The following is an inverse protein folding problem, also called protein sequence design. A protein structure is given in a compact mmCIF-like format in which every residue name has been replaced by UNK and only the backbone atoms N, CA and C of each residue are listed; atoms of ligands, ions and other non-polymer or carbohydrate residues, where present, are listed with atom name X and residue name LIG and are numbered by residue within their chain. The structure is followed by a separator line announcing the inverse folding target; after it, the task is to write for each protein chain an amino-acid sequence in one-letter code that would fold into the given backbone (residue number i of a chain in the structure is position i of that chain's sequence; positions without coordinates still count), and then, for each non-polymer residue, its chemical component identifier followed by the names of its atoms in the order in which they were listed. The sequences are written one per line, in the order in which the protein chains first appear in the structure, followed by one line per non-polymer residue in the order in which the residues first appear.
data_IF_945528745471
#
_entry.id   IF_945528745471
#
_cell.length_a   1.000
_cell.length_b   1.000
_cell.length_c   1.000
_cell.angle_alpha   90.00
_cell.angle_beta   90.00
_cell.angle_gamma   90.00
#
_symmetry.space_group_name_H-M   'P 1'
#
loop_
_entity.id
_entity.type
_entity.pdbx_description
1 polymer ?
#
# COMPACT_ATOMS: atom_id res chain seq x y z
N UNK A 1 -8.75 -35.97 15.49
CA UNK A 1 -8.32 -34.41 15.30
C UNK A 1 -9.58 -34.07 15.14
N UNK A 2 -10.65 -32.89 14.96
CA UNK A 2 -11.34 -32.67 14.81
C UNK A 2 -10.56 -31.69 13.38
N UNK A 3 -11.86 -31.69 11.93
CA UNK A 3 -11.93 -31.18 11.19
C UNK A 3 -12.41 -29.74 10.99
N UNK A 4 -10.80 -29.03 10.54
CA UNK A 4 -11.18 -27.68 9.51
C UNK A 4 -12.38 -27.75 9.13
N UNK A 5 -13.13 -26.23 8.90
CA UNK A 5 -13.56 -25.43 7.66
C UNK A 5 -12.98 -25.61 6.41
N UNK A 6 -11.13 -25.22 6.52
CA UNK A 6 -10.36 -25.45 5.91
C UNK A 6 -10.25 -26.88 4.89
N UNK A 7 -10.38 -28.11 5.74
CA UNK A 7 -9.77 -29.00 4.93
C UNK A 7 -11.27 -29.56 4.44
N UNK A 8 -12.55 -29.13 4.32
CA UNK A 8 -13.72 -29.27 4.19
C UNK A 8 -13.92 -28.73 2.84
N UNK A 9 -14.05 -27.39 2.99
CA UNK A 9 -14.58 -26.30 1.95
C UNK A 9 -14.59 -24.70 2.17
N UNK A 10 -14.62 -23.94 1.47
CA UNK A 10 -14.44 -22.65 1.26
C UNK A 10 -15.60 -22.03 0.26
N UNK A 11 -15.89 -20.50 0.72
CA UNK A 11 -16.62 -19.55 -0.48
C UNK A 11 -15.25 -19.29 -1.05
N UNK A 12 -14.73 -20.44 -2.43
CA UNK A 12 -13.75 -19.84 -3.00
C UNK A 12 -13.94 -18.20 -3.66
N UNK A 13 -15.40 -18.87 -4.53
CA UNK A 13 -15.86 -17.53 -5.13
C UNK A 13 -15.74 -15.98 -4.64
N UNK A 14 -16.15 -15.79 -3.69
CA UNK A 14 -15.93 -14.94 -2.70
C UNK A 14 -15.38 -14.26 -2.54
N UNK A 15 -13.59 -15.35 -1.81
CA UNK A 15 -12.54 -15.28 -1.46
C UNK A 15 -12.01 -14.71 -3.03
N UNK A 16 -11.82 -15.05 -3.96
CA UNK A 16 -11.04 -14.85 -5.32
C UNK A 16 -11.84 -13.54 -5.70
N UNK A 17 -12.69 -13.17 -5.54
CA UNK A 17 -13.33 -11.80 -6.72
C UNK A 17 -12.99 -10.58 -4.99
N UNK A 18 -12.80 -10.66 -4.07
CA UNK A 18 -12.62 -10.36 -3.19
C UNK A 18 -11.25 -10.10 -2.94
N UNK A 19 -10.74 -10.39 -2.73
CA UNK A 19 -8.96 -10.49 -3.35
C UNK A 19 -8.17 -10.24 -4.51
N UNK A 20 -9.36 -10.36 -5.63
CA UNK A 20 -8.86 -9.23 -7.30
C UNK A 20 -8.94 -8.07 -7.32
N UNK A 21 -10.25 -7.86 -6.41
CA UNK A 21 -10.60 -6.35 -5.93
C UNK A 21 -9.62 -5.65 -5.00
N UNK A 22 -8.70 -6.34 -4.27
CA UNK A 22 -8.17 -5.50 -2.94
C UNK A 22 -6.78 -4.81 -3.66
N UNK A 23 -6.33 -5.55 -4.80
CA UNK A 23 -5.35 -5.04 -6.05
C UNK A 23 -5.84 -3.56 -6.23
N UNK A 24 -6.73 -3.07 -6.89
CA UNK A 24 -7.19 -1.48 -7.09
C UNK A 24 -7.40 -0.79 -6.07
N UNK A 25 -7.18 -1.29 -4.61
CA UNK A 25 -7.44 -0.11 -3.30
C UNK A 25 -6.09 0.59 -3.05
N UNK A 26 -6.61 1.80 -2.97
CA UNK A 26 -5.09 2.27 -3.16
C UNK A 26 -5.22 3.62 -1.78
N UNK A 27 -6.22 3.39 -0.53
CA UNK A 27 -6.67 4.19 0.19
C UNK A 27 -6.49 3.13 1.96
N UNK A 28 -5.81 3.14 2.73
CA UNK A 28 -5.53 2.27 3.61
C UNK A 28 -5.08 0.72 3.70
N UNK A 29 -5.17 0.31 2.44
CA UNK A 29 -4.13 -0.96 2.35
C UNK A 29 -2.87 -0.96 2.70
N UNK A 30 -2.18 -2.08 3.50
CA UNK A 30 -0.71 -1.81 3.84
C UNK A 30 0.03 -1.68 2.48
N UNK A 31 -0.11 -2.01 1.00
CA UNK A 31 0.52 -1.75 0.38
C UNK A 31 0.91 -0.01 0.07
N UNK A 32 -0.15 0.56 0.09
CA UNK A 32 -0.11 2.12 0.44
C UNK A 32 1.26 2.50 1.23
N UNK A 33 1.35 1.66 2.53
CA UNK A 33 2.84 1.61 3.31
C UNK A 33 4.14 1.86 2.80
N UNK A 34 4.10 0.33 2.61
CA UNK A 34 5.12 -0.03 1.56
C UNK A 34 4.64 -1.13 0.46
N UNK A 35 5.45 -1.01 -0.89
CA UNK A 35 4.76 -1.83 -1.94
C UNK A 35 5.75 -3.33 -1.19
N UNK A 36 5.34 -4.49 -1.40
CA UNK A 36 5.61 -5.65 -0.81
C UNK A 36 5.41 -6.75 -2.28
N UNK A 37 6.70 -7.45 -3.33
CA UNK A 37 6.25 -7.77 -4.31
C UNK A 37 5.54 -9.06 -3.81
N UNK A 38 5.44 -10.09 -3.25
CA UNK A 38 4.76 -11.28 -2.60
C UNK A 38 3.68 -11.02 -1.44
N UNK A 39 2.91 -10.01 -1.56
CA UNK A 39 2.06 -9.57 0.01
C UNK A 39 0.89 -10.36 -0.74
N UNK A 40 0.72 -11.73 0.43
CA UNK A 40 -0.67 -12.37 -0.19
C UNK A 40 -2.04 -11.33 0.24
N UNK A 41 -3.46 -11.79 -0.42
CA UNK A 41 -4.69 -10.94 -0.51
C UNK A 41 -5.16 -10.79 0.70
N UNK A 42 -4.95 -9.99 1.74
CA UNK A 42 -5.84 -9.49 3.16
C UNK A 42 -6.74 -10.84 3.10
N UNK A 43 -7.91 -10.27 2.12
CA UNK A 43 -9.04 -10.93 1.84
C UNK A 43 -8.77 -13.00 2.04
N UNK A 44 -8.11 -13.11 1.65
CA UNK A 44 -7.77 -14.47 1.24
C UNK A 44 -6.70 -14.79 2.78
N UNK A 45 -6.11 -14.33 3.51
CA UNK A 45 -5.42 -14.64 4.66
C UNK A 45 -6.45 -14.36 5.69
N UNK A 46 -7.41 -13.72 5.60
CA UNK A 46 -8.54 -13.47 7.20
C UNK A 46 -9.24 -15.06 6.64
N UNK A 47 -9.54 -15.71 5.55
CA UNK A 47 -10.62 -16.49 5.29
C UNK A 47 -10.35 -17.34 5.63
N UNK A 48 -8.66 -18.12 5.47
CA UNK A 48 -7.92 -18.92 5.55
C UNK A 48 -7.86 -19.68 7.02
N UNK A 49 -7.27 -18.20 7.89
CA UNK A 49 -7.31 -18.04 9.40
C UNK A 49 -8.31 -18.48 9.89
N UNK A 50 -9.32 -18.09 9.48
CA UNK A 50 -10.87 -18.19 10.54
C UNK A 50 -10.82 -19.36 10.13
N UNK A 51 -10.89 -19.71 9.04
CA UNK A 51 -11.21 -21.32 8.70
C UNK A 51 -10.56 -22.92 9.18
N UNK A 52 -9.10 -22.20 9.64
CA UNK A 52 -7.86 -23.11 10.30
C UNK A 52 -8.37 -22.99 11.32
N UNK A 53 -9.51 -22.01 12.43
CA UNK A 53 -9.48 -21.67 13.71
C UNK A 53 -11.26 -22.81 14.03
N UNK A 54 -11.76 -22.60 13.17
CA UNK A 54 -12.87 -23.22 13.43
C UNK A 54 -13.16 -24.80 12.26
N UNK A 55 -14.05 -25.20 13.91
CA UNK A 55 -14.28 -26.36 13.36
C UNK A 55 -15.69 -26.68 12.36
N UNK A 56 -15.23 -27.74 11.31
CA UNK A 56 -16.46 -28.28 9.99
C UNK A 56 -17.63 -28.76 11.30
N UNK A 57 -18.72 -28.43 10.53
CA UNK A 57 -19.80 -29.07 11.56
C UNK A 57 -20.12 -30.45 11.39
N UNK A 58 -19.44 -31.02 10.54
CA UNK A 58 -19.73 -32.70 10.63
C UNK A 58 -18.07 -33.04 11.42
N UNK A 59 -17.29 -32.59 12.17
CA UNK A 59 -16.80 -33.06 13.03
C UNK A 59 -17.81 -32.45 14.79
N UNK A 60 -18.25 -32.12 14.85
CA UNK A 60 -19.55 -31.85 15.75
C UNK A 60 -21.01 -32.87 15.51
N UNK A 61 -20.93 -34.27 15.76
CA UNK A 61 -22.31 -34.52 15.68
C UNK A 61 -23.10 -34.57 17.05
N UNK A 62 -22.68 -34.21 18.25
CA UNK A 62 -23.89 -33.81 18.99
C UNK A 62 -24.51 -32.39 18.83
N UNK A 63 -24.31 -31.80 18.06
CA UNK A 63 -24.80 -30.41 17.76
C UNK A 63 -25.17 -30.45 16.15
N UNK A 64 -24.81 -31.35 15.11
CA UNK A 64 -25.29 -31.10 14.14
C UNK A 64 -25.64 -32.68 13.60
N UNK A 65 -26.06 -33.72 14.10
CA UNK A 65 -25.71 -34.55 13.91
C UNK A 65 -26.78 -35.59 12.49
N UNK A 66 -26.98 -34.57 11.62
CA UNK A 66 -27.60 -35.17 10.54
C UNK A 66 -26.97 -34.09 9.32
N UNK A 67 -26.34 -34.77 8.46
CA UNK A 67 -25.68 -34.32 7.05
C UNK A 67 -26.34 -32.52 6.59
N UNK A 68 -28.14 -32.58 6.48
CA UNK A 68 -28.69 -31.40 6.71
C UNK A 68 -28.29 -30.00 7.07
N UNK A 69 -28.32 -30.54 8.44
CA UNK A 69 -28.11 -29.83 9.82
C UNK A 69 -26.19 -29.28 9.73
N UNK A 70 -25.41 -30.17 9.14
CA UNK A 70 -23.97 -29.36 9.05
C UNK A 70 -24.09 -28.92 7.72
N UNK A 71 -24.98 -28.92 6.61
CA UNK A 71 -24.82 -28.01 5.58
C UNK A 71 -25.14 -27.00 6.03
N UNK A 72 -26.54 -26.72 6.67
CA UNK A 72 -27.02 -25.43 6.95
C UNK A 72 -26.24 -24.49 8.11
N UNK A 73 -25.27 -25.25 8.95
CA UNK A 73 -24.05 -24.80 9.50
C UNK A 73 -23.26 -24.42 8.65
N UNK A 74 -22.51 -25.24 7.73
CA UNK A 74 -21.70 -24.54 6.80
C UNK A 74 -21.90 -23.21 6.03
N UNK A 75 -23.26 -23.12 5.30
CA UNK A 75 -23.38 -21.82 4.73
C UNK A 75 -23.45 -20.86 6.09
N UNK A 76 -23.92 -20.88 7.16
CA UNK A 76 -23.95 -19.91 7.74
C UNK A 76 -22.72 -19.31 7.94
N UNK A 77 -21.37 -20.56 8.27
CA UNK A 77 -20.21 -19.85 8.38
C UNK A 77 -19.49 -19.57 7.19
N UNK A 78 -19.90 -19.61 6.01
CA UNK A 78 -19.74 -19.12 4.82
C UNK A 78 -19.95 -18.18 5.01
N UNK A 79 -21.24 -17.46 5.19
CA UNK A 79 -21.86 -16.16 5.12
C UNK A 79 -21.14 -15.20 6.11
N UNK A 80 -20.33 -15.20 7.29
CA UNK A 80 -19.55 -15.21 7.95
C UNK A 80 -18.23 -14.79 7.03
N UNK A 81 -16.77 -16.16 6.46
CA UNK A 81 -16.26 -15.50 5.59
C UNK A 81 -16.47 -14.65 4.30
N UNK A 82 -17.72 -14.71 3.68
CA UNK A 82 -18.35 -13.90 2.67
C UNK A 82 -18.19 -12.13 3.31
N UNK A 83 -18.85 -12.32 4.69
CA UNK A 83 -18.77 -10.66 5.18
C UNK A 83 -17.26 -10.15 5.59
N UNK A 84 -16.54 -10.96 6.00
CA UNK A 84 -14.95 -10.89 6.46
C UNK A 84 -14.22 -10.62 5.36
N UNK A 85 -14.38 -11.32 3.70
CA UNK A 85 -13.28 -10.56 2.71
C UNK A 85 -13.97 -9.44 2.30
N UNK A 86 -14.73 -8.81 2.32
CA UNK A 86 -15.31 -7.42 2.26
C UNK A 86 -14.44 -6.41 2.45
N UNK A 87 -13.75 -5.82 1.17
CA UNK A 87 -12.84 -4.84 1.98
C UNK A 87 -13.27 -3.87 2.90
N UNK A 88 -14.56 -3.21 2.94
CA UNK A 88 -15.37 -2.53 3.51
C UNK A 88 -15.25 -3.00 4.81
N UNK A 89 -15.57 -4.01 5.32
CA UNK A 89 -15.85 -4.89 6.61
C UNK A 89 -13.84 -5.40 7.44
N UNK A 90 -13.11 -4.55 6.57
CA UNK A 90 -11.71 -4.74 7.16
C UNK A 90 -11.29 -4.35 8.66
N UNK A 91 -12.51 -3.53 9.05
CA UNK A 91 -12.67 -2.60 10.03
C UNK A 91 -14.00 -2.41 10.69
N UNK A 92 -14.76 -2.92 10.61
CA UNK A 92 -16.12 -3.68 10.75
C UNK A 92 -16.56 -4.31 11.95
N UNK A 93 -16.37 -3.82 13.73
CA UNK A 93 -16.17 -4.41 14.35
C UNK A 93 -17.13 -5.65 14.79
N UNK A 94 -18.68 -5.63 14.12
CA UNK A 94 -19.41 -5.67 14.31
C UNK A 94 -19.21 -7.64 13.21
N UNK A 95 -18.55 -7.31 12.33
CA UNK A 95 -18.10 -8.41 11.79
C UNK A 95 -17.42 -9.70 12.30
N UNK A 96 -16.31 -8.36 12.36
CA UNK A 96 -14.97 -9.18 13.01
C UNK A 96 -15.47 -10.08 14.48
N UNK A 97 -16.37 -9.19 15.29
CA UNK A 97 -16.91 -10.32 16.72
C UNK A 97 -17.46 -11.24 16.40
N UNK A 98 -18.28 -11.60 15.36
CA UNK A 98 -18.84 -12.66 14.87
C UNK A 98 -18.19 -13.85 14.85
N UNK A 99 -16.52 -13.23 13.89
CA UNK A 99 -15.69 -14.11 13.17
C UNK A 99 -15.33 -14.55 14.49
N UNK A 100 -14.55 -14.01 15.28
CA UNK A 100 -14.06 -13.68 16.63
C UNK A 100 -14.48 -14.99 17.51
N UNK A 101 -16.28 -14.87 17.91
CA UNK A 101 -16.81 -15.74 18.08
C UNK A 101 -16.73 -17.07 18.11
N UNK A 102 -16.74 -17.16 17.14
CA UNK A 102 -16.81 -18.74 16.19
C UNK A 102 -15.34 -19.34 16.90
N UNK A 103 -14.48 -18.57 16.18
CA UNK A 103 -12.87 -18.65 16.62
C UNK A 103 -13.28 -19.59 18.41
N UNK A 104 -13.16 -18.58 19.15
CA UNK A 104 -13.56 -18.83 20.72
C UNK A 104 -14.22 -20.15 21.43
N UNK A 105 -15.75 -20.18 20.04
CA UNK A 105 -16.51 -21.49 20.59
C UNK A 105 -16.02 -22.74 20.40
N UNK A 106 -14.87 -22.86 18.70
CA UNK A 106 -14.30 -24.09 18.32
C UNK A 106 -12.96 -23.93 19.34
N UNK A 107 -12.40 -23.01 19.90
CA UNK A 107 -11.09 -23.61 20.87
C UNK A 107 -11.67 -24.31 22.33
N UNK A 108 -12.82 -23.55 22.40
CA UNK A 108 -13.14 -24.33 23.95
C UNK A 108 -13.56 -25.91 23.94
N UNK A 109 -14.13 -25.67 22.61
CA UNK A 109 -14.76 -26.97 22.44
C UNK A 109 -13.53 -28.04 22.27
N UNK A 110 -12.20 -27.63 21.68
CA UNK A 110 -10.96 -28.23 21.26
C UNK A 110 -10.51 -28.42 22.39
N UNK A 111 -10.72 -27.45 23.66
CA UNK A 111 -9.91 -27.64 24.91
C UNK A 111 -11.04 -28.57 25.84
N UNK A 112 -12.05 -28.55 25.84
CA UNK A 112 -13.05 -29.52 26.60
C UNK A 112 -12.43 -31.20 25.91
N UNK A 113 -12.37 -31.17 24.97
CA UNK A 113 -11.76 -32.96 24.48
C UNK A 113 -10.37 -33.02 24.51
N UNK A 114 -9.50 -32.03 25.24
CA UNK A 114 -7.99 -32.08 25.68
C UNK A 114 -8.23 -32.13 26.89
N UNK A 115 -8.98 -31.95 28.34
CA UNK A 115 -9.10 -32.06 29.33
C UNK A 115 -8.19 -33.13 29.76
N UNK A 116 -8.05 -34.34 29.23
CA UNK A 116 -7.19 -35.05 29.72
C UNK A 116 -5.65 -35.28 29.22
N UNK A 117 -5.89 -34.41 28.24
CA UNK A 117 -4.15 -34.17 28.00
C UNK A 117 -2.85 -34.39 29.31
N UNK A 118 -2.38 -34.72 29.45
CA UNK A 118 -0.96 -34.52 30.86
C UNK A 118 -0.51 -32.64 30.12
N UNK A 119 -0.64 -32.22 29.64
CA UNK A 119 -0.38 -30.54 29.59
C UNK A 119 -1.63 -29.63 29.22
N UNK A 120 -2.79 -30.22 29.18
CA UNK A 120 -3.90 -29.51 29.07
C UNK A 120 -4.09 -27.74 29.43
N UNK A 121 -3.46 -27.82 30.79
CA UNK A 121 -3.19 -26.55 31.69
C UNK A 121 -2.45 -25.95 31.21
N UNK A 122 -1.53 -26.25 30.24
CA UNK A 122 -0.65 -25.52 29.17
C UNK A 122 -0.80 -25.53 28.10
N UNK A 123 -1.48 -26.09 27.34
CA UNK A 123 -1.66 -25.92 25.73
C UNK A 123 -3.61 -25.73 25.44
N UNK A 124 -4.22 -26.05 26.74
CA UNK A 124 -5.62 -25.77 26.01
C UNK A 124 -6.68 -24.99 27.29
N UNK A 125 -5.91 -24.06 26.91
CA UNK A 125 -6.50 -22.91 27.99
C UNK A 125 -7.91 -22.55 26.99
N UNK A 126 -8.95 -22.58 27.97
CA UNK A 126 -10.25 -22.33 27.62
C UNK A 126 -10.66 -20.78 27.60
N UNK A 127 -9.79 -19.70 28.31
CA UNK A 127 -9.60 -18.20 28.41
C UNK A 127 -8.71 -17.74 27.58
N UNK A 128 -7.73 -18.92 26.81
CA UNK A 128 -6.32 -17.97 25.99
C UNK A 128 -6.56 -18.96 24.19
N UNK A 129 -6.39 -17.98 23.93
CA UNK A 129 -6.53 -18.39 21.99
C UNK A 129 -4.95 -19.03 21.94
N UNK A 130 -4.50 -20.05 21.29
CA UNK A 130 -3.21 -20.28 20.83
C UNK A 130 -2.91 -18.88 19.98
N UNK A 131 -1.13 -19.15 20.07
CA UNK A 131 -0.81 -17.63 19.71
C UNK A 131 -0.20 -18.30 18.16
N UNK A 132 -1.06 -17.22 17.24
CA UNK A 132 -0.64 -17.31 15.81
C UNK A 132 1.41 -16.91 15.64
N UNK A 133 1.91 -18.13 14.76
CA UNK A 133 3.13 -17.75 14.44
C UNK A 133 3.47 -18.07 12.96
N UNK A 134 3.79 -16.54 12.65
CA UNK A 134 4.15 -16.45 11.13
C UNK A 134 5.93 -16.16 10.61
N UNK A 135 6.23 -17.46 10.52
CA UNK A 135 7.81 -17.63 10.76
C UNK A 135 8.63 -16.73 9.11
N UNK A 136 7.82 -16.34 8.44
CA UNK A 136 8.13 -16.06 7.03
C UNK A 136 7.19 -14.74 6.48
N UNK A 137 6.79 -13.63 7.24
CA UNK A 137 5.66 -12.87 7.49
C UNK A 137 5.93 -12.10 6.30
N UNK A 138 6.91 -11.81 5.43
CA UNK A 138 7.32 -10.86 4.35
C UNK A 138 6.51 -9.64 4.96
N UNK A 139 5.78 -9.46 4.21
CA UNK A 139 4.54 -7.89 3.86
C UNK A 139 3.61 -7.97 5.18
N UNK A 140 3.20 -9.28 5.78
CA UNK A 140 2.61 -9.09 6.98
C UNK A 140 1.57 -9.45 7.08
N UNK A 141 0.94 -10.03 5.90
CA UNK A 141 -0.46 -10.06 5.67
C UNK A 141 -1.42 -11.21 6.90
N UNK A 142 -0.87 -11.96 6.82
CA UNK A 142 -0.98 -13.40 7.90
C UNK A 142 -1.16 -12.99 9.16
N UNK A 143 0.08 -12.53 9.72
CA UNK A 143 -0.07 -11.44 11.08
C UNK A 143 -0.97 -10.87 11.54
N UNK A 144 -1.31 -9.72 10.48
CA UNK A 144 -2.18 -8.67 10.73
C UNK A 144 -3.81 -8.95 10.58
N UNK A 145 -4.10 -9.89 9.75
CA UNK A 145 -5.47 -10.14 9.92
C UNK A 145 -5.36 -11.54 10.93
N UNK A 146 -4.36 -12.61 11.14
CA UNK A 146 -4.34 -12.99 12.54
C UNK A 146 -5.09 -12.17 13.70
N UNK A 147 -4.38 -10.87 14.09
CA UNK A 147 -4.46 -9.96 15.12
C UNK A 147 -5.96 -9.11 14.94
N UNK A 148 -6.87 -9.44 13.66
CA UNK A 148 -8.29 -8.85 13.42
C UNK A 148 -9.34 -9.78 14.16
N UNK A 149 -8.81 -11.08 13.79
CA UNK A 149 -9.28 -12.09 14.26
C UNK A 149 -9.33 -12.43 15.70
N UNK A 150 -8.63 -11.00 16.65
CA UNK A 150 -8.35 -11.56 18.13
C UNK A 150 -6.92 -12.97 18.33
N UNK A 151 -6.19 -13.14 17.20
CA UNK A 151 -5.14 -14.31 17.97
C UNK A 151 -4.17 -13.14 18.47
N UNK A 152 -2.98 -13.94 19.34
CA UNK A 152 -1.95 -13.25 19.77
C UNK A 152 -0.59 -13.29 18.39
N UNK A 153 -0.25 -12.41 17.72
CA UNK A 153 0.33 -12.83 16.25
C UNK A 153 1.62 -12.26 16.59
N UNK A 154 2.65 -13.28 16.59
CA UNK A 154 4.12 -13.42 16.41
C UNK A 154 4.34 -13.57 14.86
N UNK A 155 5.33 -12.73 14.20
CA UNK A 155 5.64 -12.53 13.10
C UNK A 155 7.12 -12.21 13.15
N UNK A 156 7.96 -13.13 12.56
CA UNK A 156 9.57 -12.90 11.63
C UNK A 156 9.56 -12.98 10.31
N UNK A 157 11.13 -12.67 10.11
CA UNK A 157 11.73 -12.55 8.86
C UNK A 157 12.84 -11.85 9.20
N UNK A 158 13.59 -12.64 7.75
CA UNK A 158 15.02 -12.94 7.79
C UNK A 158 15.42 -10.76 6.83
N UNK A 159 14.66 -9.97 5.73
CA UNK A 159 14.92 -9.16 5.63
C UNK A 159 14.09 -8.40 6.61
N UNK A 160 14.99 -7.26 6.51
CA UNK A 160 14.93 -6.29 7.63
C UNK A 160 13.38 -5.28 7.06
N UNK A 161 13.63 -5.39 5.97
CA UNK A 161 12.28 -4.54 5.37
C UNK A 161 11.32 -5.20 5.78
N UNK A 162 11.29 -6.64 5.42
CA UNK A 162 9.57 -7.04 5.97
C UNK A 162 9.44 -6.73 7.84
N UNK A 163 10.71 -6.83 8.35
CA UNK A 163 10.80 -6.86 9.94
C UNK A 163 10.15 -5.46 9.77
N UNK A 164 10.92 -4.36 9.64
CA UNK A 164 10.01 -2.90 9.64
C UNK A 164 8.49 -3.01 9.37
N UNK A 165 7.71 -3.18 8.34
CA UNK A 165 6.58 -3.51 8.04
C UNK A 165 5.58 -3.55 9.04
N UNK A 166 6.06 -5.13 9.56
CA UNK A 166 5.57 -6.11 10.42
C UNK A 166 5.55 -5.12 11.86
N UNK A 167 6.37 -4.58 11.89
CA UNK A 167 6.73 -3.87 13.19
C UNK A 167 5.30 -2.56 12.88
N UNK A 168 5.75 -1.63 11.87
CA UNK A 168 4.65 -0.73 11.75
C UNK A 168 3.64 -0.78 11.46
N UNK A 169 2.52 -2.07 11.17
CA UNK A 169 1.94 -2.51 11.14
C UNK A 169 0.99 -3.08 12.10
N UNK A 170 1.84 -4.08 12.74
CA UNK A 170 1.50 -5.35 13.59
C UNK A 170 1.69 -4.69 15.40
N UNK A 171 3.10 -4.35 15.43
CA UNK A 171 3.88 -4.25 16.54
C UNK A 171 3.20 -3.05 17.23
N UNK A 172 3.63 -2.08 16.76
CA UNK A 172 3.83 -0.47 17.03
C UNK A 172 2.37 0.11 17.11
N UNK A 173 1.24 0.24 16.65
CA UNK A 173 0.16 0.73 16.48
C UNK A 173 -0.75 0.19 17.55
N UNK A 174 -1.08 -1.44 17.93
CA UNK A 174 -1.61 -1.77 19.20
C UNK A 174 -1.37 -1.25 20.81
N UNK A 175 0.10 -1.12 20.89
CA UNK A 175 1.17 -0.26 21.82
C UNK A 175 0.62 0.83 22.56
N UNK A 176 -0.01 1.47 21.36
CA UNK A 176 -0.41 2.68 21.52
C UNK A 176 -2.30 3.12 20.95
N UNK A 177 -2.62 2.10 21.48
CA UNK A 177 -4.53 1.64 21.11
C UNK A 177 -4.58 2.59 22.25
N UNK A 178 -5.37 3.30 21.97
CA UNK A 178 -6.52 4.29 23.37
C UNK A 178 -5.61 5.14 24.01
N UNK A 179 -4.31 5.52 23.42
CA UNK A 179 -3.64 6.46 24.36
C UNK A 179 -3.31 8.00 22.95
N UNK A 180 -3.58 9.00 24.12
CA UNK A 180 -3.21 10.53 23.42
C UNK A 180 -1.86 10.71 22.83
N UNK A 181 -2.13 11.39 22.01
CA UNK A 181 -1.16 12.03 21.49
C UNK A 181 0.18 12.30 22.07
N UNK A 182 1.54 12.21 22.02
CA UNK A 182 2.61 12.76 22.83
C UNK A 182 3.35 13.99 22.30
N UNK A 183 3.23 14.13 20.86
CA UNK A 183 3.80 15.50 20.65
C UNK A 183 3.57 16.58 21.17
N UNK A 184 4.23 17.58 21.25
CA UNK A 184 4.48 19.61 21.75
C UNK A 184 3.34 20.08 21.82
N UNK A 185 2.72 20.11 20.30
CA UNK A 185 1.68 20.39 20.28
C UNK A 185 0.67 20.21 20.74
N UNK A 186 0.00 18.75 20.81
CA UNK A 186 -1.02 18.02 22.07
C UNK A 186 -0.89 18.41 23.05
N UNK A 187 0.08 18.20 23.86
CA UNK A 187 0.67 18.26 24.92
C UNK A 187 0.44 19.32 26.01
N UNK A 188 0.10 20.86 24.95
CA UNK A 188 0.00 22.26 25.60
C UNK A 188 -1.72 22.37 25.96
N UNK A 189 -3.00 21.68 25.10
CA UNK A 189 -4.04 21.43 25.01
C UNK A 189 -4.56 19.79 26.11
N UNK A 190 -4.83 20.95 27.32
CA UNK A 190 -4.89 19.85 28.62
C UNK A 190 -6.43 19.09 28.18
N UNK A 191 -7.33 19.14 27.23
CA UNK A 191 -8.80 18.89 27.23
C UNK A 191 -8.55 17.43 26.51
N UNK A 192 -7.19 17.45 25.57
CA UNK A 192 -6.73 16.28 24.70
C UNK A 192 -6.76 15.46 25.56
N UNK A 193 -6.19 15.25 26.53
CA UNK A 193 -6.22 14.12 28.31
C UNK A 193 -7.43 13.59 28.40
N UNK A 194 -7.96 14.45 28.44
CA UNK A 194 -10.27 14.13 28.38
C UNK A 194 -10.57 13.22 27.22
N UNK A 195 -9.99 13.74 26.44
CA UNK A 195 -10.55 13.09 25.37
C UNK A 195 -10.46 11.38 24.93
N UNK A 196 -11.57 10.64 24.90
CA UNK A 196 -11.47 9.11 24.59
C UNK A 196 -10.89 9.25 23.26
N UNK A 197 -9.74 8.57 22.62
CA UNK A 197 -8.67 8.24 21.84
C UNK A 197 -9.11 6.46 21.38
N UNK A 198 -9.74 6.48 19.94
CA UNK A 198 -9.88 4.95 19.66
C UNK A 198 -8.88 4.83 19.01
N UNK A 199 -8.58 3.36 18.97
CA UNK A 199 -7.45 2.71 18.11
C UNK A 199 -6.15 3.59 18.45
N UNK A 200 -5.80 3.77 17.08
CA UNK A 200 -4.30 4.49 16.97
C UNK A 200 -4.20 5.78 16.57
N UNK A 201 -5.72 6.68 16.76
CA UNK A 201 -5.95 7.54 16.48
C UNK A 201 -4.82 9.06 17.15
N UNK A 202 -4.31 8.56 18.29
CA UNK A 202 -3.08 9.26 19.08
C UNK A 202 -2.01 9.46 18.41
N UNK A 203 -1.70 7.92 18.26
CA UNK A 203 -0.41 7.80 17.35
C UNK A 203 -0.59 8.84 15.82
N UNK A 204 -1.72 8.32 15.30
CA UNK A 204 -1.87 8.87 14.11
C UNK A 204 -1.64 10.32 13.90
N UNK A 205 -2.19 10.93 14.99
CA UNK A 205 -2.04 12.57 15.48
C UNK A 205 -0.44 12.86 15.25
N UNK A 206 0.84 12.22 16.30
CA UNK A 206 2.04 12.05 16.28
C UNK A 206 2.65 12.03 14.76
N UNK A 207 2.27 10.69 14.45
CA UNK A 207 2.68 11.10 12.97
C UNK A 207 2.45 12.05 11.56
N UNK A 208 1.53 12.89 12.27
CA UNK A 208 1.11 13.55 11.31
C UNK A 208 2.05 15.26 11.55
N UNK A 209 2.02 14.86 12.99
CA UNK A 209 2.89 16.60 13.63
C UNK A 209 4.60 15.88 12.68
N UNK A 210 4.70 14.85 13.34
CA UNK A 210 6.49 14.63 12.87
C UNK A 210 6.21 15.16 11.73
N UNK A 211 5.53 13.78 10.92
CA UNK A 211 5.51 13.98 9.73
C UNK A 211 5.95 15.88 8.98
N UNK A 212 4.86 16.38 9.59
CA UNK A 212 4.91 18.21 8.83
C UNK A 212 5.88 18.50 9.60
N UNK A 213 7.05 18.36 11.05
CA UNK A 213 7.57 18.83 11.34
C UNK A 213 9.33 18.15 10.41
N UNK A 214 9.40 17.23 10.14
CA UNK A 214 10.41 16.88 8.85
C UNK A 214 10.49 17.49 7.65
N UNK A 215 9.16 17.69 7.40
CA UNK A 215 8.89 18.40 6.25
C UNK A 215 9.17 19.77 5.97
N UNK A 216 8.73 20.11 6.93
CA UNK A 216 9.51 22.05 7.12
C UNK A 216 10.94 22.00 7.48
N UNK A 217 11.40 21.03 8.23
CA UNK A 217 12.90 20.90 8.25
C UNK A 217 13.98 21.21 7.14
N UNK A 218 13.30 19.84 6.18
CA UNK A 218 14.24 19.28 5.12
C UNK A 218 13.60 20.71 4.19
N UNK A 219 12.49 21.30 3.61
CA UNK A 219 12.30 22.28 3.24
C UNK A 219 13.14 23.72 3.54
N UNK A 220 13.46 24.09 4.91
CA UNK A 220 14.88 25.03 5.45
C UNK A 220 16.06 24.47 4.58
N UNK A 221 16.41 23.14 5.01
CA UNK A 221 18.00 23.25 4.22
C UNK A 221 18.12 23.02 2.78
N UNK A 222 16.73 22.28 2.24
CA UNK A 222 17.12 21.73 0.92
C UNK A 222 16.38 22.51 -0.01
N UNK A 223 15.22 23.17 0.27
CA UNK A 223 14.21 23.74 0.13
C UNK A 223 15.04 24.95 -1.05
N UNK A 224 15.68 25.72 -0.78
CA UNK A 224 16.43 26.56 -1.83
C UNK A 224 16.67 25.71 -3.17
N UNK A 225 17.31 24.09 -3.53
CA UNK A 225 17.88 23.51 -4.35
C UNK A 225 16.48 23.39 -5.45
N UNK A 226 14.84 24.07 -4.85
CA UNK A 226 13.74 23.64 -6.12
C UNK A 226 13.48 25.46 -6.27
N UNK A 227 13.90 25.93 -7.09
CA UNK A 227 13.42 27.35 -7.28
C UNK A 227 11.94 27.44 -7.65
N UNK A 228 11.48 28.29 -7.42
CA UNK A 228 10.31 29.21 -7.55
C UNK A 228 9.99 29.49 -9.18
N UNK A 229 8.87 29.07 -10.31
CA UNK A 229 8.49 29.87 -11.28
C UNK A 229 7.65 29.75 -11.11
N UNK A 230 7.18 30.97 -11.92
CA UNK A 230 5.86 31.91 -12.06
C UNK A 230 5.46 31.29 -13.90
N UNK A 231 4.18 30.91 -13.32
CA UNK A 231 3.10 30.98 -14.35
C UNK A 231 3.11 32.20 -15.01
N UNK A 232 3.50 32.42 -16.10
CA UNK A 232 3.19 33.87 -16.82
C UNK A 232 2.44 33.95 -17.69
N UNK A 233 1.41 34.42 -18.04
CA UNK A 233 0.63 34.95 -19.09
C UNK A 233 1.11 34.51 -20.58
N UNK A 234 2.23 34.66 -20.88
CA UNK A 234 3.01 34.33 -21.91
C UNK A 234 2.79 32.61 -22.32
N UNK A 235 3.52 31.60 -21.19
CA UNK A 235 3.57 30.49 -20.79
C UNK A 235 2.06 30.15 -21.22
N UNK A 236 1.07 30.44 -20.53
CA UNK A 236 -0.76 30.30 -20.43
C UNK A 236 -0.73 29.75 -22.13
N UNK A 237 -0.39 30.75 -22.90
CA UNK A 237 -0.75 31.05 -24.29
C UNK A 237 -0.36 29.84 -24.94
N UNK A 238 1.22 29.59 -24.67
CA UNK A 238 1.62 28.14 -25.41
C UNK A 238 1.25 27.18 -24.50
N UNK A 239 0.55 27.16 -23.61
CA UNK A 239 0.07 25.88 -22.61
C UNK A 239 -0.73 25.89 -21.93
N UNK A 240 -2.15 25.72 -22.25
CA UNK A 240 -3.43 26.51 -22.11
C UNK A 240 -3.63 25.13 -20.83
N UNK A 241 -3.21 24.46 -20.50
CA UNK A 241 -3.81 23.37 -19.69
C UNK A 241 -3.07 24.30 -18.39
N UNK A 242 -2.42 25.00 -18.44
CA UNK A 242 -1.62 26.49 -17.29
C UNK A 242 -2.58 27.46 -16.58
N UNK A 243 -3.43 27.54 -17.23
CA UNK A 243 -4.17 28.47 -16.92
C UNK A 243 -5.02 28.52 -15.32
N UNK A 244 -4.80 27.29 -14.74
CA UNK A 244 -5.43 27.32 -13.28
C UNK A 244 -4.49 27.73 -12.31
N UNK A 245 -2.93 27.92 -12.96
CA UNK A 245 -2.00 28.55 -12.42
C UNK A 245 -1.28 29.75 -12.78
N UNK A 246 -2.06 30.61 -13.62
CA UNK A 246 -1.91 31.68 -13.88
C UNK A 246 -1.56 33.10 -12.90
N UNK A 247 0.04 33.39 -12.76
CA UNK A 247 0.14 34.24 -11.60
C UNK A 247 0.53 33.29 -10.46
N UNK A 248 0.90 32.36 -10.56
CA UNK A 248 1.19 31.28 -9.44
C UNK A 248 2.85 31.05 -9.64
N UNK A 249 3.45 31.03 -8.44
CA UNK A 249 4.93 30.46 -8.42
C UNK A 249 4.79 29.08 -7.76
N UNK A 250 5.18 27.99 -8.75
CA UNK A 250 5.35 26.91 -8.24
C UNK A 250 6.63 26.16 -8.30
N UNK A 251 7.38 25.46 -7.31
CA UNK A 251 7.44 24.65 -7.45
C UNK A 251 8.27 24.01 -7.77
N UNK A 252 9.73 24.03 -8.80
CA UNK A 252 10.37 22.87 -9.62
C UNK A 252 10.97 21.63 -8.84
N UNK A 253 9.89 20.60 -9.10
CA UNK A 253 10.71 19.35 -8.38
C UNK A 253 10.65 18.11 -8.82
N UNK A 254 11.27 18.11 -10.36
CA UNK A 254 11.95 17.64 -10.98
C UNK A 254 13.01 18.04 -12.25
N UNK A 255 13.92 17.51 -12.79
CA UNK A 255 14.75 18.10 -13.50
C UNK A 255 14.86 16.89 -14.81
N UNK A 256 15.09 17.11 -16.04
CA UNK A 256 15.27 16.10 -16.78
C UNK A 256 16.82 16.59 -17.68
N UNK A 257 17.68 15.78 -16.79
CA UNK A 257 19.16 15.93 -17.73
C UNK A 257 19.75 15.15 -18.60
N UNK A 258 20.63 15.79 -19.26
CA UNK A 258 21.08 15.60 -20.77
C UNK A 258 22.92 15.53 -20.57
N UNK A 259 23.39 14.72 -21.16
CA UNK A 259 24.62 15.03 -21.13
C UNK A 259 25.37 15.54 -22.31
N UNK A 260 26.08 16.53 -22.88
CA UNK A 260 26.38 17.16 -24.01
C UNK A 260 27.42 16.88 -24.38
N UNK A 261 27.63 16.89 -26.16
CA UNK A 261 29.33 16.44 -26.72
C UNK A 261 29.09 17.65 -27.63
N UNK A 262 30.17 18.06 -28.08
CA UNK A 262 30.90 19.02 -29.36
C UNK A 262 29.75 19.00 -30.21
N UNK A 263 29.01 19.81 -30.76
CA UNK A 263 28.61 19.66 -32.78
C UNK A 263 29.59 18.78 -33.19
N UNK A 264 29.24 17.73 -34.00
CA UNK A 264 30.31 17.23 -35.04
C UNK A 264 30.04 17.93 -36.12
N UNK A 265 29.16 18.91 -35.91
CA UNK A 265 28.88 19.69 -37.66
C UNK A 265 29.76 21.07 -37.77
N UNK A 266 31.24 21.33 -38.46
CA UNK A 266 31.74 22.29 -38.11
C UNK A 266 31.48 24.11 -38.01
N UNK A 267 29.82 23.99 -39.02
CA UNK A 267 29.58 25.26 -38.59
C UNK A 267 28.86 25.45 -37.02
N UNK A 268 28.80 24.55 -36.49
CA UNK A 268 28.33 24.69 -34.92
C UNK A 268 29.09 24.02 -34.46
N UNK A 269 30.95 23.93 -34.06
CA UNK A 269 31.47 23.18 -33.70
C UNK A 269 31.65 23.63 -31.86
N UNK A 270 31.36 24.75 -32.05
CA UNK A 270 31.15 25.14 -30.73
C UNK A 270 30.12 25.24 -29.54
N UNK A 271 28.77 24.62 -30.42
CA UNK A 271 27.62 24.47 -29.44
C UNK A 271 27.69 22.97 -28.85
N UNK A 272 27.19 22.76 -27.63
CA UNK A 272 27.21 21.75 -26.70
C UNK A 272 25.75 21.35 -27.45
N UNK A 273 25.61 20.12 -27.69
CA UNK A 273 24.79 19.23 -28.48
C UNK A 273 24.31 18.02 -27.55
N UNK A 274 22.74 18.11 -27.11
CA UNK A 274 22.71 17.16 -25.98
C UNK A 274 22.31 15.67 -26.65
N UNK A 275 22.72 14.80 -25.29
CA UNK A 275 22.43 13.27 -26.35
C UNK A 275 21.36 13.02 -25.31
N UNK A 276 20.02 13.08 -25.88
CA UNK A 276 18.87 12.36 -25.59
C UNK A 276 18.44 11.53 -26.41
N UNK A 277 18.04 10.13 -25.36
CA UNK A 277 17.93 8.74 -25.81
C UNK A 277 16.27 9.02 -26.10
N UNK A 278 15.68 9.89 -25.86
CA UNK A 278 13.78 10.51 -26.12
C UNK A 278 13.44 11.43 -26.27
N UNK A 279 12.95 12.20 -26.39
CA UNK A 279 12.07 13.58 -26.25
C UNK A 279 10.72 13.40 -25.75
N UNK A 280 10.49 12.28 -25.67
CA UNK A 280 8.79 11.88 -25.53
C UNK A 280 8.69 11.94 -23.29
N UNK A 281 7.99 13.17 -22.90
CA UNK A 281 7.69 13.42 -21.69
C UNK A 281 6.53 12.33 -21.22
N UNK A 282 5.56 12.19 -22.10
CA UNK A 282 4.15 11.38 -21.51
C UNK A 282 3.94 10.98 -22.52
N UNK A 283 3.79 9.35 -22.99
CA UNK A 283 3.16 8.68 -24.30
C UNK A 283 1.95 8.12 -23.33
N UNK A 284 1.37 8.56 -22.49
CA UNK A 284 -0.06 8.17 -21.99
C UNK A 284 -1.26 8.90 -23.15
N UNK A 285 -2.17 7.73 -23.75
CA UNK A 285 -2.92 8.40 -24.15
C UNK A 285 -3.73 9.51 -23.73
N UNK A 286 -4.00 10.36 -24.47
CA UNK A 286 -5.09 12.01 -24.26
C UNK A 286 -4.38 12.42 -23.13
N UNK A 287 -3.54 12.30 -22.34
CA UNK A 287 -1.95 12.57 -21.40
C UNK A 287 -0.92 12.99 -22.22
N UNK A 288 -0.61 12.95 -23.60
CA UNK A 288 0.48 13.21 -24.41
C UNK A 288 1.45 14.34 -23.95
N UNK A 289 3.02 14.05 -24.03
CA UNK A 289 3.61 15.66 -23.96
C UNK A 289 4.87 15.29 -24.13
N UNK A 290 5.39 15.64 -24.97
CA UNK A 290 7.10 16.08 -25.49
C UNK A 290 7.76 17.08 -24.95
N UNK A 291 8.93 17.08 -25.14
CA UNK A 291 10.42 18.51 -25.46
C UNK A 291 10.42 18.08 -27.03
N UNK A 292 10.04 19.23 -27.57
CA UNK A 292 10.46 19.86 -28.70
C UNK A 292 11.29 20.56 -28.41
N UNK A 293 13.05 20.43 -29.48
CA UNK A 293 13.92 21.13 -29.60
C UNK A 293 13.88 22.59 -30.62
N UNK A 294 13.97 23.74 -30.42
CA UNK A 294 13.77 24.85 -31.19
C UNK A 294 14.97 25.02 -31.69
N UNK A 295 15.97 25.17 -32.89
CA UNK A 295 16.91 25.67 -33.76
C UNK A 295 16.62 27.04 -33.84
N UNK A 296 17.19 27.89 -33.65
CA UNK A 296 17.34 29.68 -33.41
C UNK A 296 18.91 30.10 -33.27
N UNK A 297 18.92 31.36 -34.23
CA UNK A 297 19.99 32.13 -34.18
C UNK A 297 21.39 31.30 -33.52
N UNK A 298 21.61 30.42 -34.33
CA UNK A 298 23.08 29.24 -34.25
C UNK A 298 23.20 28.31 -32.71
N UNK A 299 21.95 28.25 -32.13
CA UNK A 299 21.96 27.69 -31.35
C UNK A 299 20.61 26.80 -30.89
N UNK A 300 20.31 26.39 -29.78
CA UNK A 300 18.98 25.25 -29.67
C UNK A 300 17.96 26.02 -28.12
N UNK A 301 16.93 26.23 -28.21
CA UNK A 301 16.14 25.25 -26.67
C UNK A 301 15.08 24.47 -26.89
N UNK A 302 14.60 24.02 -25.53
CA UNK A 302 13.63 23.47 -25.30
C UNK A 302 12.46 23.69 -25.60
N UNK A 303 11.27 23.64 -25.48
CA UNK A 303 10.03 23.86 -25.21
C UNK A 303 8.65 22.66 -25.08
N UNK A 304 7.89 22.49 -24.14
CA UNK A 304 7.40 21.49 -23.98
C UNK A 304 6.17 21.29 -24.42
N UNK A 305 5.78 20.63 -25.14
CA UNK A 305 4.55 20.64 -25.94
C UNK A 305 3.34 19.49 -25.58
N UNK A 306 2.28 20.04 -25.73
CA UNK A 306 1.22 18.75 -24.89
C UNK A 306 0.66 17.99 -26.31
N UNK A 307 -0.02 17.10 -26.38
CA UNK A 307 -0.26 16.18 -27.56
C UNK A 307 0.96 15.44 -28.16
N UNK A 308 0.29 14.66 -29.19
CA UNK A 308 1.30 14.34 -30.36
C UNK A 308 1.96 15.03 -31.20
N UNK A 309 3.46 14.69 -31.43
CA UNK A 309 4.50 15.17 -31.81
C UNK A 309 3.87 14.87 -33.61
N UNK A 310 4.49 15.42 -33.64
CA UNK A 310 4.70 15.70 -35.75
C UNK A 310 5.63 14.10 -36.01
N UNK A 311 6.54 14.55 -35.60
CA UNK A 311 7.18 13.12 -35.85
C UNK A 311 7.03 12.43 -34.49
N UNK A 312 6.75 10.98 -34.33
CA UNK A 312 6.43 10.41 -33.43
C UNK A 312 7.84 9.91 -32.75
N UNK A 313 8.31 8.78 -34.25
CA UNK A 313 9.45 8.30 -34.08
C UNK A 313 10.82 9.03 -34.15
N UNK A 314 11.02 10.65 -34.85
CA UNK A 314 11.95 10.96 -34.38
C UNK A 314 11.97 11.57 -32.35
N UNK A 315 10.66 12.01 -31.99
CA UNK A 315 10.47 12.27 -30.51
C UNK A 315 10.65 10.53 -29.93
N UNK A 316 10.91 9.99 -30.34
CA UNK A 316 10.73 8.73 -29.25
C UNK A 316 11.85 8.63 -29.57
N UNK A 317 13.22 8.56 -30.64
CA UNK A 317 14.39 8.69 -30.57
C UNK A 317 15.29 9.39 -30.41
N UNK A 318 14.33 10.72 -30.10
CA UNK A 318 15.58 11.56 -29.67
C UNK A 318 17.08 12.11 -30.38
N UNK A 319 17.53 12.20 -30.19
CA UNK A 319 19.34 12.10 -31.20
C UNK A 319 19.87 11.10 -31.19
N UNK A 320 19.21 9.54 -30.35
CA UNK A 320 19.91 8.61 -30.87
C UNK A 320 19.36 7.65 -32.14
N UNK A 321 20.41 7.88 -33.23
CA UNK A 321 20.31 7.21 -34.39
C UNK A 321 20.08 5.60 -33.98
N UNK A 322 20.52 4.59 -33.52
CA UNK A 322 20.67 3.06 -33.47
C UNK A 322 20.96 2.46 -32.24
N UNK A 323 20.99 1.10 -32.27
CA UNK A 323 21.14 0.65 -31.03
C UNK A 323 22.95 1.09 -30.77
N UNK A 324 23.78 1.66 -30.13
CA UNK A 324 25.08 1.76 -30.01
C UNK A 324 25.62 3.47 -29.77
N UNK A 325 26.49 4.16 -29.76
CA UNK A 325 27.12 4.94 -28.85
C UNK A 325 26.74 6.44 -30.40
N UNK A 326 25.71 5.78 -31.56
CA UNK A 326 25.75 6.59 -32.70
C UNK A 326 24.54 7.80 -32.16
N UNK A 327 24.63 9.33 -32.24
CA UNK A 327 23.84 9.91 -31.82
C UNK A 327 23.47 10.85 -33.13
N UNK A 328 22.54 11.57 -33.87
CA UNK A 328 22.58 12.82 -35.09
C UNK A 328 22.73 13.76 -34.42
N UNK A 329 23.29 14.56 -34.84
CA UNK A 329 23.79 16.14 -34.63
C UNK A 329 22.15 16.96 -34.07
N UNK A 330 21.93 17.38 -32.62
CA UNK A 330 20.72 18.51 -33.03
C UNK A 330 20.76 19.40 -33.84
N UNK A 331 22.26 20.30 -34.11
CA UNK A 331 22.44 21.01 -35.17
C UNK A 331 22.42 20.72 -36.55
#
# INVERSE_FOLDING_TARGET
MKKKLIEVALPLDAINKASAREKSIRHGHPSTLHLWWARRPLAAARAVIFAQMVDDPSSCPDLFPTEKKQEKERQRLFKIIEDLVLWENTTNEEALERAREEIWQSWRRACAENADHPRAKELFDRHKLPAFHDPFAGGGALPLEAQRLGLEAYASDLNPVAVLINKAMIEIPPKFAGKPPVNPGARKNKSLFSQEWKGAQGLAEDVRYYGKWMRDEAEKRIGPLYPQYEITDKLVKERPDLEPYRGKKLTVIAWLWARTVKSPNPAFADVAVPLASTFMHSTKNGKEAYVEPVIENGGYRFTVKVGKPKDVEAAKNGTKLARGANFKCLM
#
